data_IF_932681392414
#
_entry.id   IF_932681392414
#
_cell.length_a   1.000
_cell.length_b   1.000
_cell.length_c   1.000
_cell.angle_alpha   90.00
_cell.angle_beta   90.00
_cell.angle_gamma   90.00
#
_symmetry.space_group_name_H-M   'P 1'
#
loop_
_entity.id
_entity.type
_entity.pdbx_description
1 polymer ?
#
# COMPACT_ATOMS: atom_id res chain seq x y z
N UNK A 1 14.79 -9.76 27.68
CA UNK A 1 14.34 -8.64 27.74
C UNK A 1 14.68 -8.01 26.06
N UNK A 2 14.07 -7.39 25.35
CA UNK A 2 14.37 -7.09 23.77
C UNK A 2 15.75 -6.12 23.80
N UNK A 3 16.34 -6.46 23.18
CA UNK A 3 18.06 -5.55 22.86
C UNK A 3 17.64 -3.94 22.67
N UNK A 4 16.45 -3.71 21.95
CA UNK A 4 16.26 -1.99 21.55
C UNK A 4 15.66 -1.41 22.33
N UNK A 5 15.63 -0.12 22.27
CA UNK A 5 14.76 0.94 23.30
C UNK A 5 13.48 1.18 22.37
N UNK A 6 12.91 0.95 23.65
CA UNK A 6 11.53 1.52 24.04
C UNK A 6 10.37 2.54 23.26
N UNK A 7 9.46 2.37 22.64
CA UNK A 7 8.69 3.71 22.06
C UNK A 7 9.65 4.60 21.06
N UNK A 8 10.67 3.69 20.60
CA UNK A 8 10.87 4.40 19.27
C UNK A 8 10.44 4.08 18.18
N UNK A 9 10.22 2.47 17.74
CA UNK A 9 9.54 2.11 17.22
C UNK A 9 8.44 1.97 16.85
N UNK A 10 7.45 2.17 15.36
CA UNK A 10 6.02 2.62 15.20
C UNK A 10 5.43 3.05 16.38
N UNK A 11 5.87 4.22 17.19
CA UNK A 11 5.32 4.91 18.07
C UNK A 11 4.61 6.05 17.35
N UNK A 12 3.51 6.64 17.28
CA UNK A 12 2.70 7.99 17.27
C UNK A 12 2.18 8.88 18.55
N UNK A 13 2.57 9.90 18.12
CA UNK A 13 1.72 10.70 19.20
C UNK A 13 0.19 11.44 18.95
N UNK A 14 0.31 11.41 20.11
CA UNK A 14 -1.82 12.03 19.71
C UNK A 14 -1.80 13.53 20.12
N UNK A 15 -2.13 14.54 19.06
CA UNK A 15 -2.29 15.47 19.07
C UNK A 15 -3.79 16.19 19.22
N UNK A 16 -3.94 16.84 20.35
CA UNK A 16 -4.99 17.59 20.53
C UNK A 16 -6.30 16.10 21.22
N UNK A 17 -5.77 15.47 21.60
CA UNK A 17 -6.69 14.23 21.79
C UNK A 17 -7.05 13.73 20.85
N UNK A 18 -7.34 14.01 19.49
CA UNK A 18 -7.32 13.02 18.66
C UNK A 18 -6.73 11.55 18.76
N UNK A 19 -7.21 10.47 18.95
CA UNK A 19 -7.05 9.36 19.09
C UNK A 19 -7.35 8.45 17.78
N UNK A 20 -8.36 9.15 17.19
CA UNK A 20 -9.26 8.05 15.86
C UNK A 20 -7.87 8.93 14.74
N UNK A 21 -7.66 9.91 14.66
CA UNK A 21 -6.58 10.33 13.64
C UNK A 21 -5.43 9.79 13.90
N UNK A 22 -4.88 9.78 15.34
CA UNK A 22 -3.15 9.36 15.61
C UNK A 22 -3.49 7.79 15.30
N UNK A 23 -4.62 6.84 15.26
CA UNK A 23 -5.06 5.65 15.16
C UNK A 23 -4.87 5.42 13.68
N UNK A 24 -5.60 6.00 12.73
CA UNK A 24 -5.60 5.87 11.29
C UNK A 24 -4.13 6.15 10.92
N UNK A 25 -3.31 7.13 11.32
CA UNK A 25 -1.52 7.40 10.46
C UNK A 25 -0.89 6.55 11.65
N UNK A 26 -1.23 5.85 12.50
CA UNK A 26 -0.21 4.67 12.61
C UNK A 26 -0.82 3.37 11.72
N UNK A 27 -1.87 3.14 11.85
CA UNK A 27 -2.76 1.92 10.26
C UNK A 27 -2.03 2.25 9.39
N UNK A 28 -1.97 3.49 8.71
CA UNK A 28 -1.75 3.74 7.37
C UNK A 28 -0.38 3.74 6.87
N UNK A 29 0.66 3.83 8.52
CA UNK A 29 2.13 3.50 8.31
C UNK A 29 2.54 2.23 8.40
N UNK A 30 2.07 1.13 9.19
CA UNK A 30 1.66 -0.19 9.21
C UNK A 30 1.47 -0.77 7.68
N UNK A 31 -0.14 -0.01 7.05
CA UNK A 31 -0.22 -0.38 5.94
C UNK A 31 0.94 -0.34 4.79
N UNK A 32 1.67 0.49 4.83
CA UNK A 32 2.72 1.45 3.92
C UNK A 32 3.75 0.56 4.05
N UNK A 33 4.49 0.12 5.42
CA UNK A 33 5.64 -0.64 5.39
C UNK A 33 5.29 -2.66 4.93
N UNK A 34 3.71 -2.94 4.87
CA UNK A 34 3.37 -4.16 4.51
C UNK A 34 3.60 -5.02 5.64
N UNK A 35 3.62 -4.67 6.97
CA UNK A 35 3.29 -5.35 8.51
C UNK A 35 2.14 -5.93 8.66
N UNK A 36 1.43 -5.14 8.13
CA UNK A 36 -0.53 -5.92 8.36
C UNK A 36 -0.35 -6.84 7.65
N UNK A 37 -0.49 -6.93 6.26
CA UNK A 37 -0.57 -8.65 5.34
C UNK A 37 0.68 -9.51 5.74
N UNK A 38 1.96 -8.98 6.07
CA UNK A 38 3.16 -10.04 6.63
C UNK A 38 1.78 -10.63 7.82
N UNK A 39 1.82 -9.96 9.09
CA UNK A 39 1.19 -10.35 10.07
C UNK A 39 -0.05 -11.42 9.80
N UNK A 40 -1.06 -11.18 8.34
CA UNK A 40 -2.11 -11.98 7.87
C UNK A 40 -1.41 -13.13 7.57
N UNK A 41 -0.40 -13.09 6.60
CA UNK A 41 -0.06 -13.91 6.08
C UNK A 41 0.74 -15.03 7.03
N UNK A 42 1.52 -14.55 8.02
CA UNK A 42 2.16 -15.63 9.05
C UNK A 42 1.22 -16.47 9.78
N UNK A 43 -0.30 -15.88 9.64
CA UNK A 43 -1.00 -16.38 10.46
C UNK A 43 -1.12 -18.04 10.24
N UNK A 44 -0.25 -18.54 9.16
CA UNK A 44 -0.59 -19.63 8.36
C UNK A 44 0.35 -20.36 7.99
N UNK A 45 0.94 -21.46 7.94
CA UNK A 45 2.36 -21.43 6.90
C UNK A 45 1.99 -21.67 5.34
N UNK A 46 2.52 -20.51 4.15
CA UNK A 46 2.40 -20.64 2.98
C UNK A 46 3.67 -21.28 2.50
N UNK A 47 3.10 -22.23 1.84
CA UNK A 47 4.72 -23.37 1.21
C UNK A 47 5.24 -22.43 0.28
N UNK A 48 6.81 -22.99 -0.14
CA UNK A 48 6.99 -22.05 -0.66
C UNK A 48 7.09 -21.71 -2.07
N UNK A 49 6.38 -22.62 -3.04
CA UNK A 49 6.09 -22.68 -4.18
C UNK A 49 4.45 -21.88 -4.22
N UNK A 50 3.81 -21.58 -3.56
CA UNK A 50 2.74 -20.92 -3.44
C UNK A 50 3.02 -19.21 -2.78
N UNK A 51 4.09 -18.89 -1.94
CA UNK A 51 5.22 -17.85 -2.26
C UNK A 51 4.94 -17.26 -3.56
N UNK A 52 5.59 -18.19 -4.04
CA UNK A 52 6.52 -17.96 -5.44
C UNK A 52 5.42 -17.52 -6.73
N UNK A 53 4.75 -17.85 -6.77
CA UNK A 53 3.31 -17.96 -7.62
C UNK A 53 2.47 -16.52 -6.99
N UNK A 54 2.26 -16.37 -5.32
CA UNK A 54 1.80 -15.10 -4.87
C UNK A 54 2.71 -13.85 -5.99
N UNK A 55 4.24 -13.86 -5.38
CA UNK A 55 4.56 -12.88 -5.53
C UNK A 55 5.20 -12.35 -7.29
N UNK A 56 4.79 -13.42 -8.32
CA UNK A 56 4.99 -13.39 -9.40
C UNK A 56 3.68 -12.79 -9.45
N UNK A 57 1.98 -12.86 -9.35
CA UNK A 57 1.30 -12.15 -9.20
C UNK A 57 0.97 -10.98 -9.31
N UNK A 58 1.51 -10.84 -7.79
CA UNK A 58 1.24 -9.16 -7.22
C UNK A 58 2.43 -8.41 -7.74
N UNK A 59 3.23 -8.83 -8.33
CA UNK A 59 3.83 -8.07 -9.31
C UNK A 59 4.18 -7.62 -10.76
N UNK A 60 3.34 -8.95 -11.62
CA UNK A 60 2.88 -8.66 -12.41
C UNK A 60 1.22 -7.87 -12.77
N UNK A 61 0.81 -7.45 -11.45
CA UNK A 61 -0.40 -6.57 -11.21
C UNK A 61 -0.27 -5.18 -11.09
N UNK A 62 1.09 -5.56 -10.36
CA UNK A 62 1.66 -4.30 -9.90
C UNK A 62 2.03 -3.16 -11.14
N UNK A 63 2.70 -3.88 -11.94
CA UNK A 63 2.99 -3.32 -13.21
C UNK A 63 2.21 -3.40 -14.27
N UNK A 64 0.94 -3.87 -14.37
CA UNK A 64 0.12 -3.65 -15.27
C UNK A 64 -1.26 -2.31 -14.63
N UNK A 65 -1.14 -2.63 -13.30
CA UNK A 65 -1.68 -0.95 -12.61
C UNK A 65 -0.95 -0.09 -13.01
N UNK A 66 0.29 0.34 -13.10
CA UNK A 66 0.86 1.56 -13.25
C UNK A 66 1.40 1.60 -14.67
N UNK A 67 1.34 0.63 -16.16
CA UNK A 67 1.54 1.10 -16.94
C UNK A 67 -0.16 1.14 -17.93
N UNK A 68 -1.14 1.37 -16.76
CA UNK A 68 -2.18 1.42 -17.23
C UNK A 68 -2.91 2.69 -16.50
N UNK A 69 -2.39 3.63 -15.57
CA UNK A 69 -2.36 4.25 -14.85
C UNK A 69 -1.35 5.43 -15.67
N UNK A 70 -0.44 5.08 -16.28
CA UNK A 70 0.40 5.83 -17.14
C UNK A 70 -0.24 5.95 -18.16
N UNK A 71 -0.86 5.13 -18.85
CA UNK A 71 -1.85 4.86 -20.26
C UNK A 71 -3.27 6.24 -19.93
N UNK A 72 -3.92 6.05 -19.08
CA UNK A 72 -4.70 6.96 -18.45
C UNK A 72 -4.57 8.24 -18.36
N UNK A 73 -3.39 8.55 -17.82
CA UNK A 73 -3.12 10.06 -17.39
C UNK A 73 -2.40 10.88 -19.04
N UNK A 74 -1.84 9.74 -19.69
CA UNK A 74 -1.48 10.22 -21.27
C UNK A 74 -2.94 10.69 -21.85
N UNK A 75 -3.55 9.58 -22.18
CA UNK A 75 -5.05 10.06 -22.71
C UNK A 75 -5.62 10.76 -22.46
N UNK A 76 -5.59 11.46 -21.28
CA UNK A 76 -6.93 12.26 -20.24
C UNK A 76 -6.59 14.09 -20.53
N UNK A 77 -5.01 13.76 -21.47
CA UNK A 77 -4.91 14.99 -21.82
C UNK A 77 -5.58 15.30 -23.21
N UNK A 78 -6.27 14.02 -24.07
CA UNK A 78 -7.21 14.42 -24.56
C UNK A 78 -8.64 14.53 -24.42
N UNK A 79 -8.80 14.41 -23.04
CA UNK A 79 -10.43 14.15 -22.86
C UNK A 79 -10.45 15.51 -22.59
N UNK A 80 -11.11 16.23 -23.94
CA UNK A 80 -11.53 17.85 -24.21
C UNK A 80 -12.77 17.70 -25.15
N UNK A 81 -13.73 18.75 -25.27
CA UNK A 81 -14.53 18.83 -25.83
C UNK A 81 -14.14 18.91 -27.31
N UNK A 82 -14.91 18.04 -28.30
CA UNK A 82 -14.86 18.42 -29.63
C UNK A 82 -14.59 19.46 -30.58
N UNK A 83 -12.95 19.59 -30.92
CA UNK A 83 -12.66 20.69 -31.36
C UNK A 83 -13.49 21.35 -32.98
N UNK A 84 -13.86 20.47 -33.39
CA UNK A 84 -14.63 21.31 -34.97
C UNK A 84 -15.94 20.58 -34.99
N UNK A 85 -16.98 20.74 -34.19
CA UNK A 85 -18.15 20.55 -33.96
C UNK A 85 -18.93 20.77 -35.15
N UNK A 86 -19.95 19.79 -36.21
CA UNK A 86 -21.14 20.13 -37.31
C UNK A 86 -22.11 20.93 -36.91
#
# INVERSE_FOLDING_TARGET
MSRHLRFVARTVFVKNGDVDGAYRTLNNSLSRDNIIDDVKRRRYFEKPFQKRRRLEYEEMGSIYNKEMARRIQFLMRKNREEPWPL
#
